data_IF_603609068007
#
_entry.id   IF_603609068007
#
_cell.length_a   1.000
_cell.length_b   1.000
_cell.length_c   1.000
_cell.angle_alpha   90.00
_cell.angle_beta   90.00
_cell.angle_gamma   90.00
#
_symmetry.space_group_name_H-M   'P 1'
#
loop_
_entity.id
_entity.type
_entity.pdbx_description
1 polymer ?
#
# COMPACT_ATOMS: atom_id res chain seq x y z
N UNK A 1 20.43 22.66 0.66
CA UNK A 1 20.65 21.42 -0.24
C UNK A 1 19.78 20.30 0.62
N UNK A 2 19.45 20.66 1.89
CA UNK A 2 18.33 19.93 2.97
C UNK A 2 16.95 19.82 1.77
N UNK A 3 16.37 20.61 1.05
CA UNK A 3 15.38 20.81 0.61
C UNK A 3 15.17 19.50 -0.61
N UNK A 4 16.24 20.01 -1.51
CA UNK A 4 16.49 19.10 -2.20
C UNK A 4 16.68 17.79 -2.14
N UNK A 5 17.11 16.89 -0.84
CA UNK A 5 17.39 15.88 -0.40
C UNK A 5 15.82 15.55 0.02
N UNK A 6 15.52 16.14 0.75
CA UNK A 6 13.69 16.28 1.50
C UNK A 6 13.26 15.27 -0.16
N UNK A 7 13.15 15.99 -1.07
CA UNK A 7 12.42 16.25 -2.12
C UNK A 7 12.57 14.96 -3.06
N UNK A 8 13.98 14.75 -3.12
CA UNK A 8 14.43 13.10 -3.59
C UNK A 8 14.12 12.07 -3.05
N UNK A 9 14.27 12.08 -1.13
CA UNK A 9 13.85 11.05 -0.39
C UNK A 9 12.09 10.74 -0.96
N UNK A 10 11.26 11.93 -1.39
CA UNK A 10 9.64 11.85 -1.33
C UNK A 10 9.76 10.96 -2.51
N UNK A 11 10.51 11.44 -3.30
CA UNK A 11 10.15 10.71 -4.71
C UNK A 11 10.91 9.36 -5.20
N UNK A 12 11.79 9.12 -3.92
CA UNK A 12 12.06 7.65 -3.71
C UNK A 12 11.06 6.72 -2.98
N UNK A 13 10.58 7.52 -1.96
CA UNK A 13 9.18 6.72 -1.47
C UNK A 13 8.33 6.69 -1.83
N UNK A 14 7.95 7.53 -2.75
CA UNK A 14 6.75 7.54 -3.95
C UNK A 14 6.63 6.41 -4.88
N UNK A 15 8.10 6.42 -5.53
CA UNK A 15 8.86 5.11 -5.94
C UNK A 15 8.52 3.96 -6.19
N UNK A 16 9.07 3.51 -4.54
CA UNK A 16 9.01 2.55 -4.22
C UNK A 16 7.76 2.07 -3.57
N UNK A 17 6.92 2.89 -3.07
CA UNK A 17 5.36 2.41 -2.96
C UNK A 17 4.57 2.29 -4.02
N UNK A 18 4.85 2.81 -5.26
CA UNK A 18 4.13 2.31 -6.16
C UNK A 18 4.47 1.31 -6.85
N UNK A 19 6.13 0.51 -6.69
CA UNK A 19 6.16 -0.89 -6.96
C UNK A 19 5.46 -1.82 -5.71
N UNK A 20 5.66 -1.19 -4.27
CA UNK A 20 4.64 -2.22 -3.36
C UNK A 20 3.99 -2.85 -4.18
N UNK A 21 2.66 -1.39 -4.70
CA UNK A 21 1.36 -1.47 -5.27
C UNK A 21 1.34 -2.14 -6.58
N UNK A 22 2.38 -2.59 -7.60
CA UNK A 22 2.17 -3.31 -8.46
C UNK A 22 2.26 -4.77 -7.66
N UNK A 23 3.06 -4.99 -6.82
CA UNK A 23 3.02 -6.07 -6.64
C UNK A 23 1.77 -6.83 -6.00
N UNK A 24 1.03 -5.49 -5.36
CA UNK A 24 -0.09 -6.68 -4.65
C UNK A 24 -1.09 -6.70 -5.23
N UNK A 25 -1.16 -5.99 -6.88
CA UNK A 25 -1.71 -5.90 -7.71
C UNK A 25 -2.00 -7.57 -8.50
N UNK A 26 -0.59 -7.35 -8.65
CA UNK A 26 0.08 -8.45 -9.49
C UNK A 26 -0.66 -9.91 -8.65
N UNK A 27 -0.80 -9.93 -7.32
CA UNK A 27 -0.52 -11.18 -6.55
C UNK A 27 -2.41 -10.99 -6.44
N UNK A 28 -3.15 -10.06 -6.12
CA UNK A 28 -4.65 -10.04 -6.53
C UNK A 28 -4.65 -10.39 -7.92
N UNK A 29 -4.27 -10.09 -9.36
CA UNK A 29 -4.39 -10.50 -10.37
C UNK A 29 -4.13 -12.17 -10.16
N UNK A 30 -3.22 -12.93 -9.91
CA UNK A 30 -3.15 -13.78 -10.25
C UNK A 30 -4.07 -14.85 -9.50
N UNK A 31 -4.81 -14.10 -8.58
CA UNK A 31 -5.91 -15.10 -7.61
C UNK A 31 -6.99 -14.91 -8.45
N UNK A 32 -7.49 -14.11 -8.90
CA UNK A 32 -8.32 -13.64 -10.06
C UNK A 32 -8.25 -14.69 -11.24
N UNK A 33 -6.98 -14.90 -11.33
CA UNK A 33 -7.03 -15.75 -12.77
C UNK A 33 -7.23 -17.28 -12.39
N UNK A 34 -6.29 -17.66 -11.04
CA UNK A 34 -6.66 -18.74 -10.47
C UNK A 34 -8.10 -19.49 -10.04
N UNK A 35 -8.97 -18.06 -9.85
CA UNK A 35 -10.51 -18.62 -9.55
C UNK A 35 -11.09 -18.87 -10.54
N UNK A 36 -10.75 -18.01 -11.70
CA UNK A 36 -11.49 -18.22 -13.28
C UNK A 36 -10.77 -19.67 -13.81
N UNK A 37 -9.79 -20.04 -13.16
CA UNK A 37 -9.31 -21.56 -13.75
C UNK A 37 -10.15 -22.69 -13.24
N UNK A 38 -10.65 -22.41 -11.76
CA UNK A 38 -11.73 -23.23 -10.81
C UNK A 38 -10.65 -23.46 -10.08
N UNK A 39 -8.91 -23.24 -9.37
CA UNK A 39 -8.55 -23.39 -8.48
C UNK A 39 -8.19 -22.33 -7.49
N UNK A 40 -9.20 -23.19 -6.51
CA UNK A 40 -9.49 -22.20 -5.49
C UNK A 40 -8.52 -22.28 -4.17
N UNK A 41 -7.83 -23.15 -4.24
CA UNK A 41 -6.30 -23.25 -3.49
C UNK A 41 -5.53 -22.13 -3.93
N UNK A 42 -5.33 -22.04 -4.76
CA UNK A 42 -4.72 -21.17 -5.77
C UNK A 42 -4.87 -19.90 -5.18
N UNK A 43 -6.33 -19.37 -5.54
CA UNK A 43 -6.58 -18.27 -5.44
C UNK A 43 -6.63 -17.60 -3.91
N UNK A 44 -7.20 -18.49 -3.23
CA UNK A 44 -6.57 -18.37 -1.55
C UNK A 44 -5.31 -18.02 -1.28
N UNK A 45 -4.20 -18.77 -1.96
CA UNK A 45 -2.67 -18.21 -1.53
C UNK A 45 -2.66 -16.95 -2.01
N UNK A 46 -2.78 -16.58 -3.48
CA UNK A 46 -2.18 -15.52 -3.63
C UNK A 46 -3.22 -14.37 -3.27
N UNK A 47 -4.11 -14.44 -2.79
CA UNK A 47 -4.68 -13.58 -1.72
C UNK A 47 -4.07 -13.30 -0.40
N UNK A 48 -3.66 -14.45 -0.21
CA UNK A 48 -2.91 -14.42 1.25
C UNK A 48 -1.71 -13.20 0.87
N UNK A 49 -0.78 -14.06 -0.32
CA UNK A 49 0.09 -12.93 -0.63
C UNK A 49 -0.42 -11.40 -0.70
N UNK A 50 -1.06 -11.09 -1.46
CA UNK A 50 -1.97 -9.58 -1.53
C UNK A 50 -1.49 -9.59 -0.20
N UNK A 51 -2.42 -10.10 0.91
CA UNK A 51 -2.15 -9.35 2.69
C UNK A 51 -0.98 -9.39 2.88
N UNK A 52 -0.15 -10.00 2.77
CA UNK A 52 1.00 -10.30 2.93
C UNK A 52 1.97 -9.42 2.87
N UNK A 53 1.92 -8.92 1.61
CA UNK A 53 2.46 -7.33 0.98
C UNK A 53 2.33 -6.01 1.97
N UNK A 54 0.94 -6.06 1.79
CA UNK A 54 0.58 -5.26 2.94
C UNK A 54 0.67 -4.64 4.32
N UNK A 55 0.48 -6.13 4.70
CA UNK A 55 0.79 -5.77 6.26
C UNK A 55 2.68 -5.98 6.49
N UNK A 56 3.71 -6.28 5.35
CA UNK A 56 4.72 -5.76 6.03
C UNK A 56 4.80 -4.18 5.19
N UNK A 57 4.00 -3.76 4.33
CA UNK A 57 4.81 -2.49 3.59
C UNK A 57 5.31 -1.26 4.67
N UNK A 58 4.62 -1.07 5.94
CA UNK A 58 4.92 0.09 6.64
C UNK A 58 6.14 0.05 7.41
N UNK A 59 6.68 -1.81 7.79
CA UNK A 59 7.48 -2.05 8.74
C UNK A 59 9.03 -1.92 7.11
N UNK A 60 8.35 -2.22 5.85
CA UNK A 60 9.48 -2.29 5.06
C UNK A 60 9.63 -0.88 4.21
N UNK A 61 9.04 -0.10 4.50
CA UNK A 61 8.91 1.28 4.51
C UNK A 61 9.83 2.36 4.79
N UNK A 62 10.13 1.52 6.31
CA UNK A 62 10.92 2.61 6.83
C UNK A 62 12.37 3.06 6.34
N UNK A 63 13.10 2.16 5.97
CA UNK A 63 14.35 3.53 4.76
C UNK A 63 14.19 4.15 4.19
N UNK A 64 13.24 4.46 3.41
CA UNK A 64 12.29 5.16 2.74
C UNK A 64 11.64 6.60 3.21
N UNK A 65 11.02 6.20 4.35
CA UNK A 65 10.61 7.24 5.49
C UNK A 65 12.23 8.23 6.14
N UNK A 66 13.04 7.32 6.64
CA UNK A 66 14.04 7.85 7.10
C UNK A 66 14.15 9.17 7.19
N UNK A 67 15.16 9.42 5.78
CA UNK A 67 15.19 11.02 5.23
C UNK A 67 14.41 12.12 5.14
N UNK A 68 13.18 11.59 5.44
CA UNK A 68 11.85 12.58 5.40
C UNK A 68 11.99 13.66 6.34
N UNK A 69 11.54 14.60 6.59
CA UNK A 69 11.40 15.57 7.74
C UNK A 69 10.08 15.13 8.94
N UNK A 70 10.40 15.13 9.78
CA UNK A 70 9.76 14.68 11.53
C UNK A 70 8.32 14.62 11.12
N UNK A 71 7.84 15.48 10.94
CA UNK A 71 6.58 15.80 10.67
C UNK A 71 5.95 15.05 9.29
N UNK A 72 6.18 15.14 8.36
CA UNK A 72 6.19 14.50 7.07
C UNK A 72 6.18 13.05 7.29
N UNK A 73 7.39 12.56 8.33
CA UNK A 73 7.86 11.18 8.36
C UNK A 73 6.71 10.53 8.99
N UNK A 74 6.48 11.41 10.37
CA UNK A 74 5.35 10.73 10.79
C UNK A 74 3.89 10.41 10.27
N UNK A 75 3.43 11.67 9.48
CA UNK A 75 1.93 11.33 8.82
C UNK A 75 2.46 10.11 7.96
N UNK A 76 3.09 9.98 7.25
CA UNK A 76 2.70 9.13 5.97
C UNK A 76 3.52 7.78 6.79
N UNK A 77 4.07 7.32 8.13
CA UNK A 77 4.25 6.41 8.75
C UNK A 77 3.03 5.62 9.21
N UNK A 78 2.01 6.99 9.80
CA UNK A 78 0.67 6.94 10.32
C UNK A 78 0.16 6.14 9.18
N UNK A 79 -0.05 6.62 8.31
CA UNK A 79 -0.95 6.30 7.03
C UNK A 79 -0.37 4.57 6.62
N UNK A 80 0.37 4.24 6.22
CA UNK A 80 0.96 2.96 5.78
C UNK A 80 1.07 1.76 6.86
N UNK A 81 0.96 2.66 8.43
CA UNK A 81 0.38 1.73 9.03
C UNK A 81 -0.82 1.64 9.01
N UNK A 82 -1.86 2.28 8.75
CA UNK A 82 -3.48 1.64 8.55
C UNK A 82 -3.69 0.96 7.41
N UNK A 83 -3.07 0.61 6.39
CA UNK A 83 -2.77 -0.08 5.49
C UNK A 83 -2.51 -1.69 5.92
N UNK A 84 -1.33 -1.51 6.69
CA UNK A 84 -0.78 -2.86 7.11
C UNK A 84 -1.43 -3.50 8.49
N UNK A 85 -1.79 -2.56 9.33
CA UNK A 85 -2.54 -3.28 10.44
C UNK A 85 -4.16 -3.87 9.95
N UNK A 86 -4.39 -3.32 8.23
CA UNK A 86 -5.89 -4.14 8.17
C UNK A 86 -5.26 -5.44 7.59
N UNK A 87 -4.21 -5.34 6.60
CA UNK A 87 -3.91 -6.74 6.69
C UNK A 87 -3.43 -7.49 7.54
N UNK A 88 -3.01 -7.11 8.35
CA UNK A 88 -2.53 -8.04 9.36
C UNK A 88 -3.49 -8.64 10.23
N UNK A 89 -5.09 -7.90 10.14
CA UNK A 89 -6.20 -8.16 10.97
C UNK A 89 -6.67 -9.00 9.71
N UNK A 90 -6.84 -9.56 8.38
CA UNK A 90 -7.14 -10.20 7.30
C UNK A 90 -6.64 -11.50 7.85
N UNK A 91 -5.43 -11.84 7.72
CA UNK A 91 -4.27 -12.04 8.51
C UNK A 91 -4.72 -13.29 9.25
N UNK A 92 -4.39 -12.66 10.56
CA UNK A 92 -5.30 -12.79 11.96
C UNK A 92 -6.45 -13.59 11.85
N UNK A 93 -7.61 -13.44 11.27
CA UNK A 93 -9.06 -13.96 11.15
C UNK A 93 -8.75 -14.65 9.84
N UNK A 94 -7.38 -15.01 9.31
CA UNK A 94 -7.45 -16.02 8.01
C UNK A 94 -8.83 -15.66 7.21
N UNK A 95 -9.35 -15.03 6.89
CA UNK A 95 -10.21 -14.06 5.94
C UNK A 95 -9.90 -13.92 4.45
N UNK A 96 -10.17 -14.86 3.69
CA UNK A 96 -9.94 -14.63 2.46
C UNK A 96 -11.09 -13.68 1.60
N UNK A 97 -12.16 -13.91 2.38
CA UNK A 97 -12.87 -12.28 2.22
C UNK A 97 -12.15 -10.72 2.40
N UNK A 98 -11.53 -10.94 3.72
CA UNK A 98 -11.18 -9.44 4.24
C UNK A 98 -10.01 -9.09 3.55
N UNK A 99 -9.03 -10.34 2.93
CA UNK A 99 -8.06 -10.36 2.24
C UNK A 99 -8.48 -9.82 0.61
N UNK A 100 -9.54 -10.21 0.17
CA UNK A 100 -9.82 -9.67 -1.38
C UNK A 100 -9.98 -8.11 -1.26
N UNK A 101 -11.16 -7.83 0.42
CA UNK A 101 -11.52 -6.23 0.48
C UNK A 101 -10.42 -5.62 0.50
N UNK A 102 -9.09 -5.58 0.89
CA UNK A 102 -8.43 -5.23 1.02
C UNK A 102 -8.25 -3.81 -0.05
N UNK A 103 -7.55 -2.48 0.51
CA UNK A 103 -7.85 -1.51 -0.13
C UNK A 103 -8.88 -1.04 -1.27
N UNK A 104 -9.85 -1.71 -1.12
CA UNK A 104 -10.92 -1.32 -1.67
C UNK A 104 -12.54 -0.78 -0.72
N UNK A 105 -12.66 0.30 -0.46
CA UNK A 105 -14.11 0.90 0.01
C UNK A 105 -15.10 -0.60 -0.25
N UNK A 106 -16.32 0.08 0.72
CA UNK A 106 -17.21 -0.83 0.00
C UNK A 106 -18.21 0.36 -1.04
N UNK A 107 -18.25 1.59 -1.30
CA UNK A 107 -18.97 1.41 -2.22
C UNK A 107 -18.11 1.92 -3.92
N UNK A 108 -16.49 1.01 -3.73
CA UNK A 108 -15.84 0.93 -4.78
C UNK A 108 -16.07 0.43 -5.91
N UNK A 109 -16.12 1.08 -6.89
CA UNK A 109 -16.65 0.78 -8.29
C UNK A 109 -15.41 0.26 -9.34
N UNK A 110 -15.50 -0.95 -10.35
CA UNK A 110 -14.28 -1.08 -11.11
C UNK A 110 -13.94 0.21 -11.72
N UNK A 111 -13.04 0.49 -11.97
CA UNK A 111 -12.31 1.38 -12.93
C UNK A 111 -11.79 2.62 -12.05
N UNK A 112 -12.28 2.70 -10.62
CA UNK A 112 -11.71 3.46 -9.95
C UNK A 112 -10.68 3.14 -8.78
N UNK A 113 -9.66 4.27 -8.52
CA UNK A 113 -8.29 4.16 -8.11
C UNK A 113 -8.88 3.59 -6.65
N UNK A 114 -8.26 2.55 -5.93
CA UNK A 114 -8.02 1.89 -4.74
C UNK A 114 -7.44 2.83 -3.41
N UNK A 115 -7.70 2.49 -2.72
CA UNK A 115 -7.63 3.12 -1.33
C UNK A 115 -5.54 3.66 -1.05
N UNK A 116 -4.87 2.54 -1.71
CA UNK A 116 -3.63 3.02 -1.29
C UNK A 116 -2.91 3.91 -2.65
N UNK A 117 -3.48 3.70 -4.06
CA UNK A 117 -3.33 4.59 -5.12
C UNK A 117 -3.65 6.17 -4.49
N UNK A 118 -4.82 6.08 -4.08
CA UNK A 118 -5.37 7.53 -3.62
C UNK A 118 -4.18 8.10 -2.70
N UNK A 119 -3.65 7.69 -1.28
CA UNK A 119 -2.90 7.52 -0.56
C UNK A 119 -1.58 7.82 -1.45
N UNK A 120 -1.27 7.58 -2.05
CA UNK A 120 0.07 7.84 -2.63
C UNK A 120 -0.13 9.01 -4.12
N UNK A 121 -0.95 8.97 -4.60
CA UNK A 121 -1.06 10.31 -4.99
C UNK A 121 -1.72 11.87 -4.50
N UNK A 122 -2.06 11.59 -3.19
CA UNK A 122 -1.87 12.68 -2.43
C UNK A 122 -0.58 12.89 -1.65
N UNK A 123 0.35 12.00 -1.55
CA UNK A 123 1.15 12.12 -1.35
C UNK A 123 2.34 13.14 -2.34
N UNK A 124 2.27 12.49 -3.24
CA UNK A 124 2.46 13.08 -4.54
C UNK A 124 2.20 14.36 -4.90
N UNK A 125 1.44 14.69 -4.78
CA UNK A 125 0.47 15.95 -4.94
C UNK A 125 0.75 17.15 -3.91
N UNK A 126 0.55 16.64 -2.79
CA UNK A 126 1.11 17.46 -1.52
C UNK A 126 2.60 18.05 -1.20
N UNK A 127 3.51 17.16 -1.90
CA UNK A 127 4.87 16.84 -1.72
C UNK A 127 5.40 17.02 0.03
N UNK A 128 6.13 17.51 0.07
CA UNK A 128 6.28 18.31 1.55
C UNK A 128 5.58 19.56 2.29
N UNK A 129 3.92 19.05 2.32
CA UNK A 129 2.92 20.19 2.69
C UNK A 129 3.61 21.18 3.75
N UNK A 130 4.16 20.41 4.91
CA UNK A 130 4.65 21.15 5.81
C UNK A 130 5.44 22.41 5.39
N UNK A 131 6.42 22.29 4.62
CA UNK A 131 6.82 23.52 3.69
C UNK A 131 5.66 24.61 3.51
N UNK A 132 4.71 24.74 3.27
CA UNK A 132 4.02 26.26 2.57
C UNK A 132 3.41 26.26 4.02
N UNK A 133 3.67 26.12 5.20
CA UNK A 133 3.46 26.78 6.66
C UNK A 133 4.44 27.92 6.42
#
# INVERSE_FOLDING_TARGET
MSANTSEQALASLIKWLRNRHAEVMAAEAQALARLDAGDTPGHNEHMRLKAELLAAMAEDAKPQLEPLPGETRFNYALALEGFSASARMSLRLNSIFYMSALLYPDDHKPGQPDNLTLCIDRMEKMGLDFRTE
#
